data_IF_383277806888
#
_entry.id   IF_383277806888
#
_cell.length_a   1.000
_cell.length_b   1.000
_cell.length_c   1.000
_cell.angle_alpha   90.00
_cell.angle_beta   90.00
_cell.angle_gamma   90.00
#
_symmetry.space_group_name_H-M   'P 1'
#
loop_
_entity.id
_entity.type
_entity.pdbx_description
1 polymer ?
#
# COMPACT_ATOMS: atom_id res chain seq x y z
N UNK A 1 -6.72 12.14 9.87
CA UNK A 1 -5.48 12.85 8.86
C UNK A 1 -5.55 13.98 10.19
N UNK A 2 -4.68 14.58 10.67
CA UNK A 2 -4.11 15.46 11.30
C UNK A 2 -3.39 16.51 10.62
N UNK A 3 -3.97 17.86 10.77
CA UNK A 3 -3.38 19.03 9.64
C UNK A 3 -3.24 19.93 10.60
N UNK A 4 -1.66 20.47 10.39
CA UNK A 4 -1.35 21.52 11.20
C UNK A 4 -1.15 22.65 10.59
N UNK A 5 -2.31 24.13 10.57
CA UNK A 5 -2.14 25.11 10.23
C UNK A 5 -1.50 26.40 10.70
N UNK A 6 -0.90 26.97 9.58
CA UNK A 6 -0.57 28.18 10.45
C UNK A 6 -0.81 29.77 9.82
N UNK A 7 -1.14 30.72 10.04
CA UNK A 7 -1.47 32.26 9.65
C UNK A 7 -0.51 32.98 10.03
N UNK A 8 -0.30 34.18 9.44
CA UNK A 8 0.38 35.16 9.84
C UNK A 8 -0.37 36.98 9.68
N UNK A 9 -1.50 36.54 9.34
CA UNK A 9 -2.41 38.08 9.05
C UNK A 9 -3.07 37.85 9.01
N UNK A 10 -4.51 38.63 9.80
CA UNK A 10 -6.25 38.68 10.29
C UNK A 10 -6.99 38.14 9.30
N UNK A 11 -6.39 38.43 7.90
CA UNK A 11 -6.93 37.84 6.65
C UNK A 11 -6.55 36.26 6.37
N UNK A 12 -5.38 35.99 6.75
CA UNK A 12 -4.89 34.67 7.15
C UNK A 12 -5.58 33.64 8.10
N UNK A 13 -5.75 34.89 9.28
CA UNK A 13 -6.61 33.89 10.18
C UNK A 13 -7.81 33.46 9.97
N UNK A 14 -8.63 34.37 8.96
CA UNK A 14 -10.47 34.21 8.72
C UNK A 14 -10.46 33.36 7.43
N UNK A 15 -9.15 32.85 7.07
CA UNK A 15 -8.91 31.95 5.99
C UNK A 15 -8.53 30.41 6.48
N UNK A 16 -7.90 30.60 7.74
CA UNK A 16 -7.30 29.12 8.34
C UNK A 16 -8.61 28.64 8.82
N UNK A 17 -9.54 29.51 10.03
CA UNK A 17 -10.86 29.35 10.69
C UNK A 17 -11.68 28.68 9.11
N UNK A 18 -11.58 29.02 8.03
CA UNK A 18 -12.58 28.87 7.51
C UNK A 18 -12.30 27.26 7.01
N UNK A 19 -11.48 26.93 6.51
CA UNK A 19 -10.51 26.13 6.48
C UNK A 19 -10.58 24.93 7.62
N UNK A 20 -10.48 25.06 8.82
CA UNK A 20 -10.36 24.49 9.56
C UNK A 20 -11.73 23.66 9.74
N UNK A 21 -12.62 24.46 9.47
CA UNK A 21 -14.14 24.09 10.20
C UNK A 21 -14.12 23.20 8.71
N UNK A 22 -14.35 23.44 8.02
CA UNK A 22 -13.98 22.33 6.38
C UNK A 22 -13.32 21.62 6.21
N UNK A 23 -11.99 21.56 7.14
CA UNK A 23 -11.30 20.01 6.91
C UNK A 23 -12.47 19.12 8.22
N UNK A 24 -12.58 19.97 9.57
CA UNK A 24 -13.02 19.26 10.49
C UNK A 24 -14.58 18.23 9.73
N UNK A 25 -15.37 19.31 9.11
CA UNK A 25 -16.29 18.69 8.47
C UNK A 25 -16.10 17.39 7.38
N UNK A 26 -14.86 17.19 6.88
CA UNK A 26 -14.53 15.95 6.38
C UNK A 26 -13.89 15.16 6.80
N UNK A 27 -14.22 15.44 8.33
CA UNK A 27 -13.42 14.44 9.09
C UNK A 27 -12.58 14.45 9.65
N UNK A 28 -11.48 15.28 9.10
CA UNK A 28 -9.75 15.56 9.82
C UNK A 28 -10.37 16.31 11.24
N UNK A 29 -9.01 16.43 11.39
CA UNK A 29 -8.81 16.86 12.63
C UNK A 29 -7.42 18.19 12.12
N UNK A 30 -8.16 19.34 12.77
CA UNK A 30 -7.28 20.34 11.95
C UNK A 30 -6.72 21.67 13.64
N UNK A 31 -5.98 21.61 13.54
CA UNK A 31 -5.20 23.05 14.66
C UNK A 31 -4.93 24.19 13.61
N UNK A 32 -4.98 26.06 13.98
CA UNK A 32 -4.79 26.50 13.57
C UNK A 32 -3.84 27.54 14.17
N UNK A 33 -2.32 27.66 14.49
CA UNK A 33 -1.81 28.57 14.90
C UNK A 33 -1.53 29.92 14.23
N UNK A 34 -0.73 31.02 15.11
CA UNK A 34 -1.03 32.00 14.72
C UNK A 34 0.44 32.76 14.93
N UNK A 35 1.09 33.51 14.04
CA UNK A 35 2.52 34.18 14.02
C UNK A 35 2.49 35.27 13.61
N UNK A 36 1.97 36.43 14.89
CA UNK A 36 2.18 37.38 14.50
C UNK A 36 1.86 38.45 15.52
N UNK A 37 2.32 39.51 16.30
CA UNK A 37 2.76 40.61 17.01
C UNK A 37 0.95 41.22 17.15
N UNK A 38 0.47 41.10 15.84
CA UNK A 38 -1.00 41.29 16.01
C UNK A 38 -2.12 40.81 15.94
N UNK A 39 -1.95 39.28 16.12
CA UNK A 39 -2.80 38.19 16.58
C UNK A 39 -2.91 37.51 17.89
N UNK A 40 -3.64 37.94 18.76
CA UNK A 40 -4.10 37.65 19.56
C UNK A 40 -3.56 35.79 19.46
N UNK A 41 -3.07 35.34 20.78
CA UNK A 41 -2.86 34.00 21.27
C UNK A 41 -1.28 33.71 19.99
N UNK A 42 -0.95 34.25 19.83
CA UNK A 42 0.26 34.20 18.91
C UNK A 42 1.55 33.56 19.51
N UNK A 43 1.58 32.38 18.78
CA UNK A 43 2.96 31.11 19.21
C UNK A 43 4.31 32.05 19.34
N UNK A 44 5.09 31.70 20.30
CA UNK A 44 6.21 32.51 20.74
C UNK A 44 7.54 31.77 19.91
N UNK A 45 7.58 30.66 19.87
CA UNK A 45 8.86 29.70 18.92
C UNK A 45 8.46 30.53 17.65
N UNK A 46 9.49 30.08 16.78
CA UNK A 46 9.81 30.51 15.41
C UNK A 46 8.89 29.91 14.69
N UNK A 47 8.72 30.70 13.06
CA UNK A 47 8.27 29.64 12.37
C UNK A 47 8.75 28.17 12.34
N UNK A 48 9.81 28.03 11.85
CA UNK A 48 10.87 27.01 11.56
C UNK A 48 10.45 26.11 12.65
N UNK A 49 10.63 26.41 14.05
CA UNK A 49 10.61 25.75 15.64
C UNK A 49 9.38 25.06 15.35
N UNK A 50 8.33 25.97 14.87
CA UNK A 50 6.91 25.61 14.48
C UNK A 50 6.65 24.53 13.59
N UNK A 51 7.29 24.59 12.65
CA UNK A 51 7.45 23.65 11.58
C UNK A 51 8.07 22.48 11.51
N UNK A 52 9.14 22.54 12.58
CA UNK A 52 9.77 21.26 13.02
C UNK A 52 8.90 20.23 14.03
N UNK A 53 8.24 21.14 14.75
CA UNK A 53 7.45 20.11 15.95
C UNK A 53 6.43 19.56 15.23
N UNK A 54 5.39 20.34 14.54
CA UNK A 54 4.70 19.90 13.49
C UNK A 54 4.80 18.74 12.43
N UNK A 55 6.52 18.77 11.76
CA UNK A 55 6.48 17.62 10.91
C UNK A 55 6.53 16.33 11.36
N UNK A 56 6.98 15.97 12.38
CA UNK A 56 6.65 14.80 13.06
C UNK A 56 5.83 14.19 14.06
N UNK A 57 4.58 15.32 14.12
CA UNK A 57 3.50 14.91 14.93
C UNK A 57 2.37 15.11 14.16
N UNK A 58 2.18 15.79 12.55
CA UNK A 58 1.36 15.97 12.15
C UNK A 58 1.28 15.04 10.59
N UNK A 59 0.16 14.60 10.17
CA UNK A 59 -0.31 14.11 8.90
C UNK A 59 0.18 15.24 7.65
N UNK A 60 0.14 16.60 7.78
CA UNK A 60 -0.23 17.51 6.83
C UNK A 60 0.25 18.60 7.71
N UNK A 61 0.65 19.63 6.76
CA UNK A 61 1.11 21.11 7.23
C UNK A 61 0.52 22.16 5.98
N UNK A 62 -0.30 22.81 6.86
CA UNK A 62 -0.93 23.92 5.87
C UNK A 62 -0.15 25.28 5.94
N UNK A 63 0.52 26.12 5.29
CA UNK A 63 1.19 27.57 5.36
C UNK A 63 -0.02 28.58 4.80
N UNK A 64 -0.71 29.36 5.85
CA UNK A 64 -1.33 30.16 5.00
C UNK A 64 -0.48 31.48 5.33
N UNK A 65 -0.04 32.49 3.68
CA UNK A 65 0.62 33.27 3.59
C UNK A 65 1.37 32.90 2.61
N UNK A 66 2.89 33.67 2.12
CA UNK A 66 3.84 33.58 1.15
C UNK A 66 4.23 31.77 1.72
N UNK A 67 4.42 31.49 -0.25
CA UNK A 67 5.03 30.48 -0.27
C UNK A 67 6.72 30.36 0.27
N UNK A 68 7.39 31.39 0.15
CA UNK A 68 8.81 31.35 0.45
C UNK A 68 8.80 31.27 2.37
N UNK A 69 7.95 31.56 2.80
CA UNK A 69 8.06 31.46 4.47
C UNK A 69 7.69 29.99 4.53
N UNK A 70 7.22 29.50 4.22
CA UNK A 70 6.63 27.78 4.16
C UNK A 70 8.21 26.84 3.55
N UNK A 71 8.71 27.36 2.30
CA UNK A 71 9.96 26.80 1.97
C UNK A 71 11.12 26.94 3.29
N UNK A 72 11.68 28.12 3.38
CA UNK A 72 12.30 28.41 4.58
C UNK A 72 12.27 27.81 6.17
N UNK A 73 10.55 27.46 6.17
CA UNK A 73 10.45 26.71 7.39
C UNK A 73 10.98 25.48 7.73
N UNK A 74 10.51 24.99 6.41
CA UNK A 74 10.07 23.22 6.11
C UNK A 74 11.69 22.95 5.95
N UNK A 75 12.53 23.48 5.42
CA UNK A 75 14.10 23.54 4.81
C UNK A 75 14.38 22.31 5.43
N UNK A 76 14.78 22.75 6.47
CA UNK A 76 15.45 21.94 7.80
C UNK A 76 15.21 20.53 7.85
N UNK A 77 14.16 20.09 7.74
CA UNK A 77 13.82 19.10 8.31
C UNK A 77 12.95 18.18 7.08
N UNK A 78 12.90 18.40 5.43
CA UNK A 78 13.01 18.02 4.64
C UNK A 78 13.55 16.67 4.19
N UNK A 79 13.29 15.09 4.43
CA UNK A 79 14.33 14.25 4.77
C UNK A 79 13.84 13.34 3.23
N UNK A 80 12.72 12.69 3.35
CA UNK A 80 12.07 11.81 2.38
C UNK A 80 10.61 11.89 2.12
N UNK A 81 9.94 11.77 0.47
CA UNK A 81 8.98 11.50 0.11
C UNK A 81 8.16 10.35 0.62
N UNK A 82 8.85 9.71 1.21
CA UNK A 82 8.10 8.56 1.88
C UNK A 82 7.66 8.61 3.17
N UNK A 83 8.67 9.82 3.93
CA UNK A 83 8.40 9.63 5.52
C UNK A 83 7.72 11.45 5.92
N UNK A 84 7.91 12.07 4.89
CA UNK A 84 8.00 13.75 5.10
C UNK A 84 6.24 13.76 5.21
N UNK A 85 5.81 14.23 6.16
CA UNK A 85 4.30 15.04 5.26
C UNK A 85 3.79 15.91 4.67
N UNK A 86 2.62 16.20 4.01
CA UNK A 86 1.97 16.80 3.49
C UNK A 86 2.34 18.18 3.13
N UNK A 87 2.86 18.84 2.71
CA UNK A 87 2.71 20.19 2.65
C UNK A 87 2.38 20.88 1.44
N UNK A 88 1.02 22.00 2.06
CA UNK A 88 0.38 22.92 1.09
C UNK A 88 1.01 24.54 1.73
N UNK A 89 0.72 25.71 0.42
CA UNK A 89 0.70 26.77 1.19
C UNK A 89 -0.71 27.12 0.53
N UNK A 90 -1.43 28.14 1.15
CA UNK A 90 -2.57 28.65 0.67
C UNK A 90 -2.37 30.35 0.53
N UNK A 91 -2.47 31.10 -0.36
CA UNK A 91 -2.47 32.30 -0.28
C UNK A 91 -3.41 32.89 1.36
N UNK A 92 -3.18 34.12 1.22
CA UNK A 92 -3.88 34.74 2.73
C UNK A 92 -5.20 34.84 2.69
N UNK A 93 -5.62 35.32 1.15
CA UNK A 93 -7.31 35.13 0.34
C UNK A 93 -8.01 34.58 0.38
N UNK A 94 -6.99 33.19 0.22
CA UNK A 94 -7.57 31.74 -0.14
C UNK A 94 -8.17 31.79 -1.92
N UNK A 95 -7.16 31.95 -2.18
CA UNK A 95 -7.76 32.00 -3.94
C UNK A 95 -6.64 30.80 -4.69
N UNK A 96 -5.91 30.29 -4.11
CA UNK A 96 -4.54 29.78 -4.71
C UNK A 96 -4.44 28.74 -3.04
N UNK A 97 -4.19 27.59 -3.35
CA UNK A 97 -4.00 25.87 -2.96
C UNK A 97 -2.64 25.40 -3.68
N UNK A 98 -1.42 25.88 -3.26
CA UNK A 98 -0.27 25.02 -3.34
C UNK A 98 0.26 23.86 -2.87
N UNK A 99 0.32 22.61 -4.02
CA UNK A 99 0.98 21.52 -3.45
C UNK A 99 2.11 21.78 -3.80
N UNK A 100 2.95 21.63 -1.91
CA UNK A 100 4.68 22.27 -2.16
C UNK A 100 5.12 21.08 -2.05
N UNK A 101 4.69 19.84 -0.96
CA UNK A 101 5.73 18.70 -0.78
C UNK A 101 4.81 17.92 -0.48
N UNK A 102 5.17 16.36 -0.82
CA UNK A 102 5.39 14.77 -0.89
C UNK A 102 3.76 14.87 -1.59
N UNK A 103 3.33 14.93 -2.71
CA UNK A 103 2.22 14.84 -3.74
C UNK A 103 2.09 13.92 -3.46
N UNK A 104 1.92 12.76 -3.81
CA UNK A 104 1.90 11.58 -4.14
C UNK A 104 1.38 10.64 -2.91
N UNK A 105 2.70 10.33 -2.10
CA UNK A 105 2.35 9.56 -0.74
C UNK A 105 1.87 10.42 -0.15
N UNK A 106 2.71 11.52 0.28
CA UNK A 106 2.03 12.00 1.58
C UNK A 106 0.89 12.64 1.20
N UNK A 107 0.15 12.41 -0.09
CA UNK A 107 -1.13 12.96 0.02
C UNK A 107 -1.54 14.64 -0.17
N UNK A 108 -0.29 15.48 -0.65
CA UNK A 108 -0.37 16.63 -0.77
C UNK A 108 -1.02 17.62 -1.58
N UNK A 109 -1.33 16.29 -3.03
CA UNK A 109 -2.45 16.80 -3.98
C UNK A 109 -3.62 16.52 -3.93
N UNK A 110 -4.21 15.45 -3.43
CA UNK A 110 -5.36 14.95 -3.05
C UNK A 110 -5.63 15.88 -2.07
N UNK A 111 -4.93 16.25 -0.52
CA UNK A 111 -5.20 17.26 -0.09
C UNK A 111 -5.78 19.08 -0.23
N UNK A 112 -4.61 19.00 -1.65
CA UNK A 112 -5.01 20.24 -2.38
C UNK A 112 -5.97 20.38 -2.98
N UNK A 113 -6.23 19.63 -3.60
CA UNK A 113 -7.52 19.54 -4.38
C UNK A 113 -8.93 19.50 -2.93
N UNK A 114 -8.98 18.85 -2.06
CA UNK A 114 -10.15 19.04 -1.15
C UNK A 114 -10.04 20.58 -0.34
N UNK A 115 -8.93 21.42 -0.11
CA UNK A 115 -8.73 22.13 0.35
C UNK A 115 -9.07 23.62 -0.43
N UNK A 116 -9.06 23.12 -1.65
CA UNK A 116 -9.09 24.39 -2.94
C UNK A 116 -11.09 24.06 -3.19
N UNK A 117 -11.31 23.27 -2.94
CA UNK A 117 -13.14 22.74 -3.11
C UNK A 117 -13.63 23.12 -1.50
N UNK A 118 -13.15 23.65 -0.55
CA UNK A 118 -13.65 24.10 1.05
C UNK A 118 -13.20 25.89 0.71
N UNK A 119 -12.87 26.16 0.25
CA UNK A 119 -12.11 27.74 -0.30
C UNK A 119 -12.37 28.16 -1.42
N UNK A 120 -13.13 27.39 -2.23
CA UNK A 120 -13.61 27.51 -3.59
C UNK A 120 -12.19 28.10 -4.22
N UNK A 121 -11.20 27.68 -4.03
CA UNK A 121 -9.56 28.03 -4.77
C UNK A 121 -9.51 27.48 -6.12
N UNK A 122 -7.98 27.73 -6.34
CA UNK A 122 -7.51 27.15 -7.29
C UNK A 122 -6.89 26.09 -6.74
N UNK A 123 -6.34 25.17 -7.08
CA UNK A 123 -5.46 24.30 -6.71
C UNK A 123 -4.48 24.15 -7.90
N UNK A 124 -2.97 23.89 -7.24
CA UNK A 124 -1.96 24.19 -7.75
C UNK A 124 -1.56 23.02 -7.64
N UNK A 125 -0.95 21.73 -8.93
CA UNK A 125 -0.56 20.75 -8.71
C UNK A 125 0.37 20.53 -9.63
N UNK A 126 1.24 20.32 -9.81
CA UNK A 126 2.98 20.66 -10.80
C UNK A 126 3.22 19.37 -11.05
N UNK A 127 2.74 18.12 -9.86
CA UNK A 127 3.61 16.99 -10.65
C UNK A 127 3.12 16.22 -11.76
N UNK A 128 4.12 15.93 -12.85
CA UNK A 128 4.05 15.51 -14.26
C UNK A 128 3.05 14.40 -14.60
N UNK A 129 3.18 13.57 -13.68
CA UNK A 129 2.02 12.61 -13.76
C UNK A 129 0.51 12.77 -13.54
N UNK A 130 0.24 13.73 -12.76
CA UNK A 130 -1.10 13.83 -11.97
C UNK A 130 -1.72 15.07 -13.78
N UNK A 131 -0.57 16.12 -13.86
CA UNK A 131 -1.01 17.08 -14.99
C UNK A 131 -1.59 16.06 -16.48
N UNK A 132 -0.43 14.87 -16.46
CA UNK A 132 -0.86 14.24 -17.78
C UNK A 132 -1.61 13.00 -17.55
N UNK A 133 -2.23 12.42 -16.25
CA UNK A 133 -3.44 11.78 -15.98
C UNK A 133 -2.18 10.21 -16.32
N UNK A 134 -1.66 9.87 -16.18
CA UNK A 134 -0.31 9.14 -16.16
C UNK A 134 -0.53 7.92 -14.91
N UNK A 135 -0.63 6.76 -15.16
CA UNK A 135 -0.02 5.68 -14.48
C UNK A 135 0.59 5.80 -13.32
N UNK A 136 0.44 5.92 -11.74
CA UNK A 136 1.53 6.36 -10.98
C UNK A 136 1.49 5.61 -9.71
N UNK A 137 2.78 4.85 -10.03
CA UNK A 137 2.82 3.31 -9.22
C UNK A 137 2.54 3.13 -7.39
N UNK A 138 3.11 4.18 -7.10
CA UNK A 138 3.24 4.70 -5.74
C UNK A 138 1.28 5.02 -5.23
N UNK A 139 0.89 5.53 -6.14
CA UNK A 139 -0.92 6.23 -6.35
C UNK A 139 -1.43 4.76 -6.15
N UNK A 140 -0.90 3.68 -7.21
CA UNK A 140 -2.07 2.67 -7.56
C UNK A 140 -1.57 1.43 -6.08
N UNK A 141 -0.32 1.56 -6.14
CA UNK A 141 -0.11 0.74 -4.55
C UNK A 141 -0.72 1.03 -3.54
N UNK A 142 -0.87 2.36 -3.09
CA UNK A 142 -1.91 2.68 -2.24
C UNK A 142 -3.29 3.09 -2.09
N UNK A 143 -4.05 3.02 -3.39
CA UNK A 143 -5.19 2.87 -3.48
C UNK A 143 -5.57 1.37 -3.50
N UNK A 144 -4.96 0.26 -3.77
CA UNK A 144 -4.97 -1.32 -3.87
C UNK A 144 -4.45 -1.55 -2.48
N UNK A 145 -3.94 -0.69 -1.28
CA UNK A 145 -3.08 -1.33 0.24
C UNK A 145 -2.19 -2.32 -0.19
N UNK A 146 -1.46 -2.27 -1.17
CA UNK A 146 0.04 -2.47 -1.36
C UNK A 146 1.05 -1.87 -0.80
N UNK A 147 2.25 -2.83 -0.99
CA UNK A 147 3.48 -2.18 -0.66
C UNK A 147 3.97 -2.22 -2.18
N UNK A 148 5.21 -1.02 -2.37
CA UNK A 148 5.95 -1.18 -3.51
C UNK A 148 7.26 -1.39 -3.65
N UNK A 149 8.42 -2.04 -4.00
CA UNK A 149 9.58 -2.28 -4.15
C UNK A 149 9.87 -2.29 -5.12
N UNK A 150 11.58 -1.49 -5.13
CA UNK A 150 12.48 -1.55 -6.34
C UNK A 150 11.99 0.26 -6.96
N UNK A 151 12.43 1.39 -5.92
CA UNK A 151 11.72 2.24 -6.77
C UNK A 151 13.02 3.37 -7.63
N UNK A 152 13.66 2.29 -7.63
CA UNK A 152 14.15 3.06 -9.21
C UNK A 152 13.24 2.67 -10.49
N UNK A 153 12.75 1.45 -10.48
CA UNK A 153 11.99 0.92 -11.42
C UNK A 153 10.71 1.69 -11.41
N UNK A 154 10.28 2.10 -10.32
CA UNK A 154 9.02 2.83 -10.31
C UNK A 154 9.29 4.18 -10.86
N UNK A 155 10.46 4.49 -10.99
CA UNK A 155 10.28 5.54 -11.26
C UNK A 155 10.86 5.91 -13.04
N UNK A 156 11.57 4.75 -13.46
CA UNK A 156 11.73 4.11 -15.00
C UNK A 156 10.83 3.88 -15.23
N UNK A 157 9.76 2.89 -14.81
CA UNK A 157 7.99 3.20 -15.44
C UNK A 157 7.79 4.78 -15.59
N UNK A 158 7.37 5.31 -14.73
CA UNK A 158 6.75 6.81 -15.04
C UNK A 158 7.54 7.22 -15.98
N UNK A 159 8.89 7.31 -15.74
CA UNK A 159 9.51 8.39 -16.98
C UNK A 159 9.33 8.06 -18.26
N UNK A 160 9.46 6.58 -18.76
CA UNK A 160 8.42 5.87 -19.63
C UNK A 160 7.52 5.93 -20.21
N UNK A 161 6.59 6.13 -19.39
CA UNK A 161 5.08 6.37 -19.84
C UNK A 161 5.01 8.19 -20.26
N UNK A 162 5.57 8.62 -19.23
CA UNK A 162 6.17 10.41 -19.87
C UNK A 162 6.43 10.69 -21.05
N UNK A 163 7.72 9.59 -21.50
CA UNK A 163 7.79 9.62 -23.19
C UNK A 163 6.67 8.92 -23.92
N UNK A 164 5.82 8.53 -23.44
CA UNK A 164 4.55 8.31 -24.21
C UNK A 164 4.96 7.11 -24.94
N UNK A 165 5.90 6.03 -24.47
CA UNK A 165 6.56 4.53 -24.52
C UNK A 165 5.25 4.22 -23.61
N UNK A 166 5.11 2.38 -24.27
CA UNK A 166 4.86 1.67 -23.48
C UNK A 166 5.25 0.83 -22.09
N UNK A 167 4.73 0.31 -21.49
CA UNK A 167 5.19 0.06 -19.95
C UNK A 167 4.37 -1.35 -19.71
N UNK A 168 5.22 -2.36 -19.44
CA UNK A 168 5.05 -4.29 -19.03
C UNK A 168 3.97 -3.84 -17.93
N UNK A 169 2.56 -4.39 -17.77
CA UNK A 169 1.87 -5.10 -16.59
C UNK A 169 1.59 -6.33 -16.86
N UNK A 170 2.27 -6.84 -15.49
CA UNK A 170 1.82 -8.44 -14.89
C UNK A 170 1.02 -8.74 -13.13
N UNK A 171 0.21 -9.29 -13.11
CA UNK A 171 -0.27 -10.00 -12.32
C UNK A 171 -0.82 -11.28 -12.13
N UNK A 172 -0.27 -11.80 -10.81
CA UNK A 172 -1.15 -13.15 -10.10
C UNK A 172 -2.38 -13.02 -9.55
N UNK A 173 -3.09 -11.91 -9.85
CA UNK A 173 -4.07 -11.60 -9.28
C UNK A 173 -5.60 -10.94 -10.31
N UNK A 174 -6.40 -11.49 -9.98
CA UNK A 174 -7.53 -10.71 -11.21
C UNK A 174 -7.47 -8.84 -11.00
N UNK A 175 -7.78 -8.50 -12.50
CA UNK A 175 -8.02 -6.89 -12.20
C UNK A 175 -9.19 -6.95 -12.57
N UNK A 176 -9.63 -5.94 -11.81
CA UNK A 176 -10.94 -4.78 -12.29
C UNK A 176 -10.83 -3.79 -12.83
N UNK A 177 -11.76 -3.36 -13.97
CA UNK A 177 -11.66 -2.34 -14.50
C UNK A 177 -10.24 -2.25 -15.69
N UNK A 178 -10.61 -0.74 -16.26
CA UNK A 178 -9.54 -1.09 -18.11
C UNK A 178 -7.90 -0.93 -17.32
N UNK A 179 -7.22 -1.47 -18.03
CA UNK A 179 -5.94 -1.23 -18.11
C UNK A 179 -5.81 0.32 -18.57
N UNK A 180 -4.65 0.96 -17.57
CA UNK A 180 -4.61 2.43 -17.48
C UNK A 180 -3.74 2.67 -18.60
N UNK A 181 -3.92 3.88 -19.28
CA UNK A 181 -3.50 4.89 -21.00
C UNK A 181 -1.77 4.05 -20.96
N UNK A 182 -1.26 3.50 -21.65
CA UNK A 182 0.33 3.15 -21.63
C UNK A 182 0.86 2.10 -21.14
N UNK A 183 -0.42 1.12 -20.23
CA UNK A 183 0.44 0.17 -19.46
C UNK A 183 0.02 -1.03 -21.02
N UNK A 184 0.62 -2.48 -21.01
CA UNK A 184 -0.06 -3.38 -21.60
C UNK A 184 0.72 -4.66 -20.69
N UNK A 185 -0.53 -5.67 -20.93
CA UNK A 185 -0.62 -6.22 -20.40
C UNK A 185 0.37 -7.90 -20.34
N UNK A 186 0.96 -8.19 -19.68
CA UNK A 186 2.58 -9.13 -19.83
C UNK A 186 2.19 -11.06 -19.18
N UNK A 187 2.48 -11.40 -19.61
CA UNK A 187 2.88 -13.13 -18.98
C UNK A 187 3.92 -13.06 -17.71
N UNK A 188 4.12 -14.06 -17.55
CA UNK A 188 5.38 -14.03 -15.87
C UNK A 188 6.84 -13.63 -17.08
N UNK A 189 6.55 -14.04 -18.10
CA UNK A 189 8.22 -13.65 -18.92
C UNK A 189 8.31 -12.54 -19.55
N UNK A 190 7.33 -11.40 -19.04
CA UNK A 190 7.11 -10.20 -19.74
C UNK A 190 6.67 -9.79 -21.28
N UNK A 191 6.13 -10.82 -21.62
CA UNK A 191 5.74 -11.31 -23.35
C UNK A 191 4.18 -10.47 -23.33
N UNK A 192 3.97 -9.57 -24.42
CA UNK A 192 2.31 -8.97 -24.08
C UNK A 192 1.39 -10.01 -24.27
N UNK A 193 0.53 -9.93 -24.05
CA UNK A 193 -0.67 -11.15 -24.06
C UNK A 193 -1.69 -10.22 -24.27
N UNK A 194 -2.25 -10.35 -25.57
CA UNK A 194 -3.70 -10.10 -26.07
C UNK A 194 -4.80 -10.18 -25.69
N UNK A 195 -5.98 -9.76 -25.27
CA UNK A 195 -6.71 -9.91 -24.73
C UNK A 195 -7.37 -10.98 -25.72
N UNK A 196 -7.40 -12.05 -25.57
CA UNK A 196 -8.38 -12.91 -25.79
C UNK A 196 -9.98 -13.21 -24.95
N UNK A 197 -10.84 -12.10 -25.23
CA UNK A 197 -12.35 -12.44 -24.52
C UNK A 197 -13.06 -11.95 -25.57
N UNK A 198 -12.87 -11.53 -27.05
CA UNK A 198 -13.98 -11.31 -27.86
C UNK A 198 -13.59 -12.24 -28.67
N UNK A 199 -13.38 -13.59 -29.03
CA UNK A 199 -13.50 -14.27 -30.47
C UNK A 199 -14.62 -15.58 -29.85
N UNK A 200 -16.20 -15.37 -30.49
CA UNK A 200 -16.84 -16.11 -30.43
C UNK A 200 -16.43 -17.13 -31.15
N UNK A 201 -16.93 -18.60 -30.85
CA UNK A 201 -17.11 -19.87 -31.69
C UNK A 201 -17.44 -19.59 -32.58
N UNK A 202 -17.15 -18.99 -33.99
CA UNK A 202 -17.27 -19.58 -35.45
C UNK A 202 -16.25 -18.22 -36.18
N UNK A 203 -15.58 -19.49 -36.31
CA UNK A 203 -14.83 -19.05 -37.72
C UNK A 203 -13.27 -20.04 -37.51
N UNK A 204 -13.65 -21.73 -37.73
CA UNK A 204 -12.77 -22.57 -38.50
C UNK A 204 -13.14 -23.06 -39.77
N UNK A 205 -12.15 -22.23 -40.37
CA UNK A 205 -11.44 -22.67 -41.81
C UNK A 205 -11.68 -21.57 -42.59
N UNK A 206 -10.27 -21.21 -42.95
CA UNK A 206 -10.01 -20.79 -44.53
C UNK A 206 -8.83 -20.42 -44.50
N UNK A 207 -7.45 -20.69 -45.10
CA UNK A 207 -6.35 -20.03 -45.58
C UNK A 207 -5.24 -19.62 -45.43
N UNK A 208 -4.48 -20.41 -45.86
CA UNK A 208 -2.94 -20.05 -45.74
C UNK A 208 -2.65 -18.88 -46.42
N UNK A 209 -2.29 -17.45 -46.09
CA UNK A 209 -1.49 -17.04 -46.92
C UNK A 209 -0.47 -16.01 -45.55
N UNK A 210 0.52 -16.32 -45.33
CA UNK A 210 1.74 -16.16 -44.64
C UNK A 210 2.35 -14.84 -45.07
N UNK A 211 1.39 -13.37 -44.82
CA UNK A 211 1.92 -11.95 -44.65
C UNK A 211 2.44 -11.40 -43.78
N UNK A 212 3.91 -11.40 -44.26
CA UNK A 212 4.84 -11.12 -42.95
C UNK A 212 4.63 -9.27 -42.52
N UNK A 213 3.34 -8.74 -42.14
CA UNK A 213 3.78 -7.54 -41.20
C UNK A 213 3.54 -8.03 -39.86
N UNK A 214 5.15 -8.41 -39.68
CA UNK A 214 5.17 -8.78 -37.95
C UNK A 214 4.26 -7.88 -36.91
N UNK A 215 4.28 -8.74 -36.25
CA UNK A 215 3.49 -8.40 -34.39
C UNK A 215 4.84 -8.04 -34.11
N UNK A 216 5.01 -6.50 -33.48
CA UNK A 216 5.90 -6.26 -33.27
C UNK A 216 5.89 -6.72 -31.49
N UNK A 217 7.14 -7.44 -31.31
CA UNK A 217 7.39 -8.35 -29.91
C UNK A 217 8.23 -7.37 -29.52
N UNK A 218 7.93 -6.42 -29.26
CA UNK A 218 8.35 -5.28 -28.42
C UNK A 218 8.93 -6.02 -27.32
N UNK A 219 10.01 -6.02 -26.90
CA UNK A 219 10.82 -6.34 -25.99
C UNK A 219 10.66 -4.83 -24.74
N UNK A 220 9.48 -5.52 -24.05
CA UNK A 220 9.13 -4.35 -22.79
C UNK A 220 10.12 -4.26 -21.21
N UNK A 221 11.50 -3.29 -21.73
CA UNK A 221 12.05 -3.16 -20.55
C UNK A 221 11.92 -3.05 -19.20
N UNK A 222 10.56 -1.88 -19.13
CA UNK A 222 10.34 -2.06 -17.66
C UNK A 222 8.49 -2.10 -17.40
N UNK A 223 8.49 -2.35 -16.56
CA UNK A 223 7.00 -2.93 -16.04
C UNK A 223 6.89 -2.93 -14.83
N UNK A 224 5.46 -3.22 -14.09
CA UNK A 224 4.81 -3.34 -12.80
C UNK A 224 4.64 -4.91 -12.68
N UNK A 225 5.02 -5.31 -11.87
CA UNK A 225 4.28 -7.03 -11.42
C UNK A 225 3.79 -7.00 -10.03
N UNK A 226 2.37 -7.59 -9.78
CA UNK A 226 2.02 -7.45 -8.94
C UNK A 226 1.73 -9.19 -8.39
N UNK A 227 2.54 -9.37 -7.30
CA UNK A 227 2.67 -10.20 -6.89
C UNK A 227 2.98 -10.69 -5.61
N UNK A 228 2.96 -11.67 -4.72
CA UNK A 228 3.28 -12.07 -3.19
C UNK A 228 4.99 -12.70 -3.39
N UNK A 229 5.25 -13.13 -4.53
CA UNK A 229 6.60 -13.60 -4.85
C UNK A 229 7.90 -12.76 -5.38
N UNK A 230 8.94 -13.08 -3.99
CA UNK A 230 10.37 -11.84 -4.35
C UNK A 230 10.95 -12.48 -5.56
N UNK A 231 10.62 -13.33 -6.49
CA UNK A 231 11.36 -13.89 -7.37
C UNK A 231 10.88 -13.24 -8.42
N UNK A 232 9.50 -12.87 -8.84
CA UNK A 232 8.61 -12.76 -9.50
C UNK A 232 9.31 -11.56 -10.34
N UNK A 233 9.79 -11.15 -11.53
CA UNK A 233 10.24 -10.08 -11.80
C UNK A 233 10.19 -10.42 -13.84
N UNK A 234 9.48 -10.37 -14.41
CA UNK A 234 8.92 -10.40 -15.63
C UNK A 234 9.76 -9.19 -16.68
N UNK A 235 10.38 -8.33 -16.02
CA UNK A 235 10.72 -7.49 -16.95
C UNK A 235 12.27 -7.10 -16.52
N UNK A 236 13.00 -6.32 -17.34
CA UNK A 236 14.27 -6.11 -16.68
C UNK A 236 14.36 -5.28 -15.66
N UNK A 237 13.50 -3.95 -15.87
CA UNK A 237 13.23 -3.23 -14.80
C UNK A 237 12.04 -3.82 -14.38
N UNK A 238 11.63 -4.08 -13.32
CA UNK A 238 10.34 -4.29 -12.48
C UNK A 238 10.43 -3.65 -11.58
N UNK A 239 9.31 -2.91 -11.37
CA UNK A 239 8.80 -2.76 -9.57
C UNK A 239 7.65 -3.76 -9.28
N UNK A 240 7.96 -4.24 -8.25
CA UNK A 240 6.89 -5.18 -7.76
C UNK A 240 5.63 -4.35 -6.65
N UNK A 241 4.74 -4.41 -6.86
CA UNK A 241 3.39 -4.26 -5.88
C UNK A 241 2.95 -5.43 -5.33
N UNK A 242 3.23 -5.60 -3.86
CA UNK A 242 3.22 -6.98 -3.11
C UNK A 242 1.75 -6.22 -2.43
N UNK A 243 0.60 -7.19 -2.40
CA UNK A 243 -0.76 -7.15 -1.41
C UNK A 243 -0.47 -7.90 -0.39
N UNK A 244 -1.47 -6.97 0.53
CA UNK A 244 -1.62 -7.62 1.87
C UNK A 244 -2.77 -8.58 1.90
N UNK A 245 -2.72 -9.91 1.88
CA UNK A 245 -3.36 -11.20 0.97
C UNK A 245 -3.15 -12.19 1.97
N UNK A 246 -1.79 -12.82 2.65
CA UNK A 246 -1.58 -13.67 3.10
C UNK A 246 -1.53 -13.71 4.73
N UNK A 247 -2.18 -14.99 5.22
CA UNK A 247 -2.31 -15.47 6.41
C UNK A 247 -1.08 -16.70 6.82
N UNK A 248 -0.59 -16.13 8.20
CA UNK A 248 0.12 -16.92 8.34
C UNK A 248 -0.33 -17.95 9.30
N UNK A 249 -0.59 -19.47 9.57
CA UNK A 249 -1.17 -19.98 10.30
C UNK A 249 -0.27 -20.58 10.96
N UNK A 250 -0.43 -20.83 12.64
CA UNK A 250 0.72 -21.53 13.27
C UNK A 250 0.15 -22.02 14.19
N UNK A 251 0.94 -23.19 14.32
CA UNK A 251 0.91 -24.05 16.05
C UNK A 251 2.22 -24.17 16.24
N UNK A 252 2.34 -24.61 17.57
CA UNK A 252 3.62 -24.87 18.04
C UNK A 252 3.37 -26.03 19.59
N UNK A 253 4.40 -26.12 20.32
CA UNK A 253 4.58 -27.08 21.95
C UNK A 253 4.50 -25.65 22.69
N UNK A 254 3.89 -25.88 23.68
CA UNK A 254 3.72 -25.17 25.03
C UNK A 254 5.00 -24.54 25.15
N UNK A 255 5.17 -22.80 25.48
CA UNK A 255 6.15 -22.04 25.63
C UNK A 255 7.47 -22.27 25.06
N UNK A 256 7.14 -22.49 23.32
CA UNK A 256 8.02 -22.35 22.67
C UNK A 256 8.91 -21.27 22.55
N UNK A 257 9.92 -21.19 22.59
CA UNK A 257 11.31 -19.57 22.91
C UNK A 257 11.17 -18.91 21.26
N UNK A 258 10.82 -17.51 21.75
CA UNK A 258 10.98 -16.65 20.22
C UNK A 258 11.34 -17.06 19.21
N UNK A 259 12.78 -17.58 18.98
CA UNK A 259 13.39 -17.70 18.36
C UNK A 259 13.32 -18.70 17.44
N UNK A 260 12.91 -19.52 18.04
CA UNK A 260 12.47 -21.16 17.10
C UNK A 260 10.88 -20.57 16.37
N UNK A 261 9.98 -19.99 17.24
CA UNK A 261 9.07 -19.13 16.45
C UNK A 261 9.51 -18.37 15.13
N UNK A 262 10.14 -17.74 15.04
CA UNK A 262 10.80 -16.58 13.93
C UNK A 262 11.48 -17.18 12.77
N UNK A 263 12.52 -18.45 13.29
CA UNK A 263 13.33 -19.22 12.22
C UNK A 263 12.11 -19.88 11.44
N UNK A 264 10.92 -20.72 12.24
CA UNK A 264 9.89 -21.46 11.32
C UNK A 264 9.07 -20.14 10.20
N UNK A 265 9.23 -18.75 10.91
CA UNK A 265 8.25 -18.14 10.01
C UNK A 265 9.17 -17.91 8.68
N UNK A 266 10.48 -17.96 9.04
CA UNK A 266 11.68 -17.48 8.48
C UNK A 266 11.63 -18.30 7.32
N UNK A 267 11.75 -19.42 7.56
CA UNK A 267 11.36 -20.89 6.78
C UNK A 267 10.36 -21.03 5.68
N UNK A 268 9.59 -20.23 6.24
CA UNK A 268 8.50 -19.88 4.68
C UNK A 268 8.44 -19.30 4.03
N UNK A 269 9.09 -18.26 4.34
CA UNK A 269 9.17 -17.00 3.46
C UNK A 269 10.70 -17.71 2.61
N UNK A 270 11.86 -18.17 2.87
CA UNK A 270 12.61 -18.70 1.87
C UNK A 270 12.03 -19.73 1.17
N UNK A 271 11.09 -20.74 1.32
CA UNK A 271 10.77 -21.97 1.19
C UNK A 271 10.41 -21.68 -0.30
N UNK A 272 8.98 -20.58 -0.04
CA UNK A 272 7.84 -20.22 -0.89
C UNK A 272 8.62 -18.91 -1.80
N UNK A 273 9.20 -17.84 -1.33
CA UNK A 273 9.70 -17.02 -1.82
C UNK A 273 8.72 -15.48 -1.94
N UNK A 274 8.20 -15.72 -0.73
CA UNK A 274 6.92 -14.77 -0.48
C UNK A 274 7.25 -13.77 0.33
N UNK A 275 6.91 -12.54 -0.16
CA UNK A 275 7.24 -11.60 0.77
C UNK A 275 7.11 -11.39 2.11
N UNK A 276 7.53 -11.13 3.34
CA UNK A 276 6.91 -10.75 4.19
C UNK A 276 5.79 -9.46 4.44
N UNK A 277 6.04 -8.32 3.59
CA UNK A 277 5.12 -7.59 3.58
C UNK A 277 3.74 -7.79 2.81
N UNK A 278 3.94 -8.99 2.34
CA UNK A 278 2.46 -9.81 1.69
C UNK A 278 1.35 -10.44 3.07
N UNK A 279 2.21 -10.72 3.74
CA UNK A 279 1.18 -11.18 5.48
C UNK A 279 0.71 -10.14 5.98
N UNK A 280 -0.74 -10.17 6.34
CA UNK A 280 -1.50 -9.76 6.53
C UNK A 280 -2.05 -9.78 8.18
N UNK A 281 -1.66 -10.98 8.53
CA UNK A 281 -1.84 -11.50 9.83
C UNK A 281 -1.21 -13.14 10.29
N UNK A 282 -1.29 -13.42 11.19
CA UNK A 282 -0.94 -14.65 12.06
C UNK A 282 -2.10 -15.15 12.50
N UNK A 283 -2.33 -16.72 12.33
CA UNK A 283 -3.59 -17.19 13.49
C UNK A 283 -2.99 -18.80 13.69
N UNK A 284 -4.07 -18.70 14.75
CA UNK A 284 -4.03 -20.05 15.77
C UNK A 284 -5.35 -20.15 16.09
N UNK A 285 -5.22 -21.23 17.23
CA UNK A 285 -6.09 -21.83 17.86
C UNK A 285 -6.05 -20.79 19.37
N UNK A 286 -7.34 -20.80 20.43
CA UNK A 286 -6.97 -20.42 21.41
C UNK A 286 -6.63 -20.56 22.41
N UNK A 287 -5.95 -21.59 22.65
CA UNK A 287 -4.74 -21.89 23.70
C UNK A 287 -3.86 -21.42 23.30
N UNK A 288 -3.59 -21.28 22.12
CA UNK A 288 -2.20 -20.48 21.96
C UNK A 288 -2.03 -18.71 21.86
N UNK A 289 -3.20 -18.40 22.58
CA UNK A 289 -3.21 -16.60 22.43
C UNK A 289 -2.36 -15.81 23.46
N UNK A 290 -1.93 -16.17 24.27
CA UNK A 290 -0.89 -16.18 25.56
C UNK A 290 0.11 -16.51 24.95
N UNK A 291 0.72 -16.90 23.96
CA UNK A 291 1.90 -17.67 23.48
C UNK A 291 2.51 -16.67 23.23
N UNK A 292 3.95 -16.65 23.79
CA UNK A 292 4.81 -15.23 24.02
C UNK A 292 6.15 -15.54 22.53
N UNK A 293 5.90 -16.57 22.18
CA UNK A 293 7.03 -16.53 20.95
C UNK A 293 6.17 -15.88 19.60
N UNK A 294 4.70 -16.02 19.76
CA UNK A 294 4.41 -16.10 18.52
C UNK A 294 3.58 -14.62 18.87
N UNK A 295 3.46 -13.60 19.70
CA UNK A 295 3.52 -12.35 20.02
C UNK A 295 4.49 -11.89 19.57
N UNK A 296 6.07 -11.94 20.05
CA UNK A 296 6.83 -11.26 19.72
C UNK A 296 7.10 -11.47 18.41
N UNK A 297 6.60 -12.36 17.55
CA UNK A 297 6.50 -12.56 16.23
C UNK A 297 5.73 -11.59 15.47
N UNK A 298 4.78 -11.78 15.86
CA UNK A 298 3.33 -10.79 15.54
C UNK A 298 3.56 -9.44 15.95
N UNK A 299 4.68 -8.58 17.34
CA UNK A 299 4.87 -7.42 17.27
C UNK A 299 6.41 -7.05 15.99
N UNK A 300 7.43 -8.00 15.95
CA UNK A 300 8.27 -8.08 14.70
C UNK A 300 7.81 -8.03 13.26
N UNK A 301 6.81 -8.51 12.91
CA UNK A 301 6.24 -8.39 11.90
C UNK A 301 5.24 -7.44 11.96
N UNK A 302 4.57 -6.51 12.82
CA UNK A 302 3.89 -5.61 13.04
C UNK A 302 2.72 -6.12 12.22
N UNK A 303 1.97 -7.03 12.18
CA UNK A 303 0.79 -7.14 11.91
C UNK A 303 -0.05 -8.33 13.10
N UNK A 304 -1.09 -8.22 13.03
CA UNK A 304 -2.22 -8.61 14.31
C UNK A 304 -1.86 -10.20 14.73
N UNK A 305 -2.29 -10.79 15.57
CA UNK A 305 -2.47 -11.88 15.85
C UNK A 305 -3.60 -12.06 16.49
N UNK A 306 -4.24 -13.40 15.41
CA UNK A 306 -5.79 -13.54 15.47
C UNK A 306 -5.77 -15.38 15.81
N UNK A 307 -6.67 -15.67 17.04
CA UNK A 307 -6.98 -17.07 17.63
C UNK A 307 -8.77 -17.04 17.43
N UNK A 308 -8.60 -18.68 17.22
CA UNK A 308 -9.88 -19.25 17.05
C UNK A 308 -10.07 -20.58 17.92
N UNK A 309 -11.54 -20.24 18.50
CA UNK A 309 -11.57 -21.68 19.06
C UNK A 309 -12.06 -22.96 17.98
N UNK A 310 -11.95 -24.45 19.00
CA UNK A 310 -11.71 -25.58 18.75
C UNK A 310 -12.98 -25.64 17.68
N UNK A 311 -14.12 -25.09 18.40
CA UNK A 311 -15.83 -25.08 17.21
C UNK A 311 -15.18 -24.73 16.28
N UNK A 312 -14.82 -23.59 16.27
CA UNK A 312 -14.90 -22.69 14.85
C UNK A 312 -13.86 -23.01 13.81
N UNK A 313 -12.82 -23.64 14.25
CA UNK A 313 -11.37 -24.41 13.59
C UNK A 313 -12.32 -25.73 12.85
N UNK A 314 -12.89 -26.31 13.43
CA UNK A 314 -13.75 -27.65 13.07
C UNK A 314 -14.65 -26.84 11.97
N UNK A 315 -15.56 -26.52 11.79
CA UNK A 315 -16.21 -25.60 10.68
C UNK A 315 -15.87 -25.39 9.59
N UNK A 316 -14.30 -24.92 9.57
CA UNK A 316 -13.32 -24.94 8.39
C UNK A 316 -13.59 -25.97 7.51
N UNK A 317 -14.07 -25.60 6.06
CA UNK A 317 -14.18 -26.43 5.47
C UNK A 317 -13.06 -26.72 4.36
N UNK A 318 -12.82 -28.04 3.47
CA UNK A 318 -11.64 -28.54 3.18
C UNK A 318 -10.75 -29.85 3.45
N UNK A 319 -9.84 -30.26 2.68
CA UNK A 319 -8.83 -31.27 3.27
C UNK A 319 -7.79 -30.39 3.88
N UNK A 320 -7.16 -31.29 5.17
CA UNK A 320 -6.03 -30.93 6.18
C UNK A 320 -5.42 -31.78 6.21
N UNK A 321 -4.20 -31.88 6.53
CA UNK A 321 -3.34 -32.88 7.03
C UNK A 321 -3.17 -32.87 8.20
N UNK A 322 -3.79 -34.33 8.47
CA UNK A 322 -4.43 -35.01 9.72
C UNK A 322 -3.39 -35.08 10.87
N UNK A 323 -3.51 -34.46 11.68
CA UNK A 323 -2.40 -34.80 12.88
C UNK A 323 -3.15 -35.16 14.24
N UNK A 324 -3.25 -36.83 14.57
CA UNK A 324 -3.67 -37.43 15.60
C UNK A 324 -3.08 -36.59 16.96
N UNK A 325 -1.72 -36.29 17.02
CA UNK A 325 -0.97 -36.16 18.29
C UNK A 325 -2.31 -34.50 18.63
N UNK A 326 -1.70 -33.75 17.57
CA UNK A 326 -2.88 -32.33 17.68
C UNK A 326 -4.11 -32.34 17.64
N UNK A 327 -4.93 -33.45 17.45
CA UNK A 327 -6.58 -33.80 18.23
C UNK A 327 -6.34 -33.87 19.02
N UNK A 328 -5.38 -34.99 19.57
CA UNK A 328 -5.90 -35.69 21.14
C UNK A 328 -5.64 -34.43 22.16
N UNK A 329 -4.92 -32.97 21.36
CA UNK A 329 -4.60 -31.90 23.00
C UNK A 329 -5.84 -30.93 22.54
N UNK A 330 -6.11 -30.49 21.21
CA UNK A 330 -6.68 -29.63 20.54
C UNK A 330 -8.12 -29.89 20.20
N UNK A 331 -8.80 -31.29 20.47
CA UNK A 331 -9.69 -31.25 19.29
C UNK A 331 -10.04 -31.45 17.96
N UNK A 332 -8.96 -30.55 17.28
CA UNK A 332 -8.76 -30.11 15.98
C UNK A 332 -7.65 -31.62 15.48
N UNK A 333 -7.80 -31.73 14.20
CA UNK A 333 -6.94 -32.75 13.88
C UNK A 333 -5.69 -31.51 13.04
N UNK A 334 -5.96 -30.73 12.75
CA UNK A 334 -4.60 -29.45 12.21
C UNK A 334 -5.16 -28.13 12.81
N UNK A 335 -4.26 -27.52 13.27
CA UNK A 335 -4.25 -26.19 13.62
C UNK A 335 -3.82 -25.08 12.71
N UNK A 336 -2.80 -25.27 12.25
CA UNK A 336 -1.90 -24.14 11.10
C UNK A 336 -2.90 -23.81 9.71
N UNK A 337 -3.02 -25.45 9.51
CA UNK A 337 -4.05 -24.87 8.25
C UNK A 337 -5.63 -24.34 8.11
N UNK A 338 -5.99 -24.90 9.09
CA UNK A 338 -7.33 -24.69 9.46
C UNK A 338 -7.61 -23.13 10.03
N UNK A 339 -6.74 -22.79 11.07
CA UNK A 339 -6.65 -21.20 11.20
C UNK A 339 -6.37 -20.35 9.87
N UNK A 340 -5.38 -20.50 9.52
CA UNK A 340 -5.05 -20.00 8.26
C UNK A 340 -5.92 -19.51 7.09
N UNK A 341 -6.84 -20.65 6.92
CA UNK A 341 -8.03 -20.62 6.17
C UNK A 341 -9.05 -20.05 6.63
N UNK A 342 -9.53 -20.02 8.00
CA UNK A 342 -10.53 -19.50 8.36
C UNK A 342 -9.94 -17.84 8.31
N UNK A 343 -8.67 -17.40 8.75
CA UNK A 343 -8.10 -16.39 9.04
C UNK A 343 -8.16 -15.39 8.01
N UNK A 344 -8.58 -15.70 6.64
CA UNK A 344 -8.16 -15.50 5.36
C UNK A 344 -9.55 -15.55 4.56
N UNK A 345 -10.50 -15.81 5.41
CA UNK A 345 -11.95 -15.62 4.99
C UNK A 345 -12.19 -16.93 3.93
N UNK A 346 -11.77 -17.85 4.76
CA UNK A 346 -12.08 -19.52 3.79
C UNK A 346 -11.39 -19.16 2.38
N UNK A 347 -10.29 -18.81 1.87
CA UNK A 347 -9.46 -18.52 1.01
C UNK A 347 -8.51 -19.62 0.89
N UNK A 348 -7.70 -19.68 -0.60
CA UNK A 348 -6.72 -20.97 -0.93
C UNK A 348 -5.78 -21.15 0.05
N UNK A 349 -5.44 -22.28 0.43
CA UNK A 349 -4.14 -22.59 1.28
C UNK A 349 -3.40 -22.92 -0.14
N UNK A 350 -2.07 -22.25 0.04
CA UNK A 350 -0.81 -21.81 -0.97
C UNK A 350 0.15 -22.98 -0.31
N UNK A 351 0.71 -22.66 1.23
CA UNK A 351 1.58 -23.76 1.74
C UNK A 351 0.83 -24.57 2.36
N UNK A 352 0.91 -26.13 2.30
CA UNK A 352 0.34 -27.02 3.04
C UNK A 352 0.93 -27.04 4.40
N UNK A 353 0.60 -27.70 5.85
CA UNK A 353 1.35 -28.08 6.65
C UNK A 353 3.35 -28.16 6.57
N UNK A 354 3.83 -27.44 7.11
CA UNK A 354 5.26 -28.24 7.42
C UNK A 354 5.48 -27.72 9.14
N UNK A 355 5.83 -28.90 9.46
CA UNK A 355 6.50 -29.35 10.30
C UNK A 355 7.94 -29.27 10.97
N UNK A 356 8.89 -28.39 11.85
CA UNK A 356 9.85 -28.57 12.38
C UNK A 356 10.31 -27.77 14.07
N UNK A 357 11.33 -28.33 14.49
CA UNK A 357 11.69 -28.43 15.79
C UNK A 357 10.32 -27.58 16.80
N UNK A 358 9.10 -29.23 16.76
CA UNK A 358 7.93 -28.34 17.16
C UNK A 358 7.11 -27.19 17.30
N UNK A 359 7.36 -26.51 16.09
CA UNK A 359 6.43 -25.21 15.14
C UNK A 359 6.13 -26.05 13.90
N UNK A 360 4.42 -25.59 13.87
CA UNK A 360 4.19 -26.15 12.55
C UNK A 360 3.69 -24.83 12.32
N UNK A 361 3.72 -24.70 10.67
CA UNK A 361 3.39 -23.63 9.47
C UNK A 361 2.44 -23.87 8.48
N UNK A 362 1.63 -22.92 7.95
CA UNK A 362 0.63 -23.20 6.86
C UNK A 362 0.42 -21.65 6.32
N UNK A 363 0.53 -21.51 5.22
CA UNK A 363 -0.37 -20.08 4.49
C UNK A 363 -1.41 -19.96 3.59
N UNK A 364 -2.35 -19.29 3.68
CA UNK A 364 -3.51 -19.32 3.18
C UNK A 364 -3.18 -17.69 2.54
N UNK A 365 -4.08 -17.96 1.52
CA UNK A 365 -4.66 -16.33 0.39
C UNK A 365 -5.87 -16.32 0.85
N UNK A 366 -6.35 -15.08 1.51
CA UNK A 366 -7.65 -14.52 0.92
C UNK A 366 -7.97 -14.00 -0.11
N UNK A 367 -8.84 -14.30 -1.07
CA UNK A 367 -9.47 -13.54 -2.36
C UNK A 367 -9.25 -12.48 -2.39
N UNK A 368 -8.24 -11.68 -3.01
CA UNK A 368 -7.98 -10.46 -3.72
C UNK A 368 -7.85 -9.78 -5.52
N UNK A 369 -8.22 -9.17 -5.48
CA UNK A 369 -8.20 -8.40 -6.78
C UNK A 369 -7.92 -7.33 -7.33
N UNK A 370 -7.31 -6.60 -7.80
CA UNK A 370 -6.94 -5.49 -8.36
C UNK A 370 -8.01 -4.64 -9.09
N UNK A 371 -7.85 -3.39 -8.52
CA UNK A 371 -8.55 -2.27 -9.58
C UNK A 371 -8.17 -1.58 -9.48
N UNK A 372 -8.01 -1.19 -10.93
CA UNK A 372 -8.09 0.03 -11.76
C UNK A 372 -9.30 1.23 -11.74
N UNK A 373 -8.95 2.29 -11.42
CA UNK A 373 -9.69 3.42 -11.29
C UNK A 373 -9.93 3.99 -12.87
#
# INVERSE_FOLDING_TARGET
MKVALICFSLTGQQTGERLCRGLEAAGMTAELDKKSKYLLDSIQISTSAWAGEKFSDSDALIFIGATGIAVRSIAPYVASKKSDPAVLVVDECGKFVISLLSGHLGGANELALKTAEILEAIPVVTTATDLHHRFAVDVFAKENNCNSFNMKAAKEVSATLLAGKKVGFYSEFPTDGELPEGLIRCDEYGNSVSSMDDRSEEETQKSSDFDGTGTDCTNIDCGVAVTVHTSCNPFISTTQVVPKCLTLGMGCRKDKDARGIAEAAQKVLDRSGFHKEAFEQIASIDLKKEEKGILSLSQDWQIPFVTYTEEELKQVPGEFTPSPFVKKITGVDNVCERSAVLASGNGRLLQRKTGENGVTTAVAAREWRIHFE
#
